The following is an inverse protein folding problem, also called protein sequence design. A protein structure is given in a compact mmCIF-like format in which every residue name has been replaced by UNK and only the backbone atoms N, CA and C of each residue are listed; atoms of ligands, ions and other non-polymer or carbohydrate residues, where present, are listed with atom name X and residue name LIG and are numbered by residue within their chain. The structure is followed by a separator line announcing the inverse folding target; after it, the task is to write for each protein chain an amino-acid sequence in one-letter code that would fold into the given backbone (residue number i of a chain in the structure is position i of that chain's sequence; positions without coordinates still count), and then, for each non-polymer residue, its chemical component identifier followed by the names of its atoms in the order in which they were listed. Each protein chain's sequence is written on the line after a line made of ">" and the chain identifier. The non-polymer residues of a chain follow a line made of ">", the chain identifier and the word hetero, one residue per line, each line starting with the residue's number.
data_IF_057031188236
#
_entry.id   IF_057031188236
#
_cell.length_a   1.000
_cell.length_b   1.000
_cell.length_c   1.000
_cell.angle_alpha   90.00
_cell.angle_beta   90.00
_cell.angle_gamma   90.00
#
_symmetry.space_group_name_H-M   'P 1'
#
loop_
_entity.id
_entity.type
_entity.pdbx_description
1 polymer ?
#
# COMPACT_ATOMS: atom_id res chain seq x y z
N UNK A 1 -70.57 -33.62 -43.63
CA UNK A 1 -70.22 -32.82 -42.48
C UNK A 1 -70.25 -33.74 -41.08
N UNK A 2 -69.15 -33.68 -40.64
CA UNK A 2 -68.63 -34.49 -39.16
C UNK A 2 -69.23 -33.76 -38.41
N UNK A 3 -70.09 -34.59 -37.59
CA UNK A 3 -71.24 -34.51 -36.23
C UNK A 3 -69.88 -34.03 -34.88
N UNK A 4 -69.17 -33.41 -34.87
CA UNK A 4 -68.41 -32.97 -33.74
C UNK A 4 -69.78 -33.04 -32.24
N UNK A 5 -69.42 -33.55 -31.30
CA UNK A 5 -69.79 -34.05 -30.18
C UNK A 5 -69.56 -32.59 -29.40
N UNK A 6 -70.69 -32.51 -28.07
CA UNK A 6 -70.77 -31.17 -27.76
C UNK A 6 -69.60 -31.30 -26.46
N UNK A 7 -68.85 -32.54 -25.98
CA UNK A 7 -67.74 -32.60 -25.41
C UNK A 7 -66.78 -32.64 -25.92
N UNK A 8 -66.21 -32.70 -27.30
CA UNK A 8 -65.23 -32.34 -28.08
C UNK A 8 -65.38 -30.91 -28.26
N UNK A 9 -66.04 -30.00 -28.19
CA UNK A 9 -66.21 -28.43 -28.86
C UNK A 9 -65.52 -28.02 -27.24
N UNK A 10 -66.17 -28.66 -26.17
CA UNK A 10 -65.60 -28.44 -25.29
C UNK A 10 -64.35 -28.40 -24.66
N UNK A 11 -63.80 -29.28 -25.18
CA UNK A 11 -62.30 -29.40 -24.90
C UNK A 11 -61.34 -29.35 -25.71
N UNK A 12 -61.73 -29.09 -26.98
CA UNK A 12 -60.73 -28.60 -27.92
C UNK A 12 -60.81 -26.56 -27.31
N UNK A 13 -61.86 -26.28 -27.13
CA UNK A 13 -61.62 -24.56 -26.75
C UNK A 13 -61.03 -24.56 -25.31
N UNK A 14 -61.68 -25.60 -24.33
CA UNK A 14 -60.77 -25.02 -23.36
C UNK A 14 -58.85 -25.44 -23.74
N UNK A 15 -58.55 -26.93 -24.52
CA UNK A 15 -57.31 -26.93 -24.23
C UNK A 15 -56.29 -25.19 -25.38
N UNK A 16 -57.64 -25.27 -26.49
CA UNK A 16 -56.76 -24.01 -27.47
C UNK A 16 -56.59 -22.68 -26.57
N UNK A 17 -57.91 -22.50 -25.54
CA UNK A 17 -57.28 -21.27 -24.00
C UNK A 17 -56.33 -21.91 -23.25
N UNK A 18 -56.39 -22.76 -22.93
CA UNK A 18 -55.24 -23.37 -21.91
C UNK A 18 -53.66 -23.01 -22.31
N UNK A 19 -53.77 -23.57 -24.03
CA UNK A 19 -52.31 -22.88 -24.47
C UNK A 19 -51.63 -21.64 -25.08
N UNK A 20 -53.41 -21.00 -25.02
CA UNK A 20 -52.92 -19.07 -25.28
C UNK A 20 -52.32 -18.53 -23.90
N UNK A 21 -52.79 -19.19 -22.65
CA UNK A 21 -52.81 -18.50 -21.51
C UNK A 21 -51.32 -18.92 -21.06
N UNK A 22 -50.33 -20.46 -21.40
CA UNK A 22 -49.39 -20.39 -21.29
C UNK A 22 -48.61 -19.62 -22.19
N UNK A 23 -48.51 -19.34 -23.27
CA UNK A 23 -47.94 -18.69 -24.64
C UNK A 23 -47.47 -17.13 -23.81
N UNK A 24 -48.38 -16.82 -23.83
CA UNK A 24 -48.69 -15.69 -22.90
C UNK A 24 -48.28 -15.34 -21.67
N UNK A 25 -48.04 -16.10 -20.47
CA UNK A 25 -47.58 -16.35 -19.45
C UNK A 25 -45.79 -16.50 -19.41
N UNK A 26 -45.18 -16.70 -20.58
CA UNK A 26 -44.01 -16.80 -20.75
C UNK A 26 -43.16 -15.74 -20.95
N UNK A 27 -42.67 -15.36 -19.50
CA UNK A 27 -42.01 -13.87 -19.69
C UNK A 27 -40.82 -13.84 -20.34
N UNK A 28 -40.41 -14.02 -21.58
CA UNK A 28 -39.80 -13.13 -22.01
C UNK A 28 -38.57 -12.16 -22.32
N UNK A 29 -39.35 -11.22 -22.06
CA UNK A 29 -38.77 -10.08 -21.81
C UNK A 29 -37.86 -9.77 -19.78
N UNK A 30 -38.57 -10.31 -19.21
CA UNK A 30 -38.16 -10.74 -17.72
C UNK A 30 -36.34 -11.40 -18.13
N UNK A 31 -36.67 -12.24 -18.66
CA UNK A 31 -35.50 -12.95 -18.73
C UNK A 31 -34.00 -12.28 -19.91
N UNK A 32 -34.08 -11.44 -20.16
CA UNK A 32 -33.37 -10.54 -21.08
C UNK A 32 -33.06 -9.41 -20.14
N UNK A 33 -33.64 -8.56 -19.07
CA UNK A 33 -33.76 -7.81 -18.22
C UNK A 33 -32.56 -7.72 -17.15
N UNK A 34 -32.14 -8.63 -16.56
CA UNK A 34 -31.12 -8.67 -15.87
C UNK A 34 -30.04 -8.64 -16.51
N UNK A 35 -29.65 -10.01 -17.72
CA UNK A 35 -28.11 -9.52 -17.93
C UNK A 35 -27.93 -8.20 -19.05
N UNK A 36 -29.14 -7.46 -19.61
CA UNK A 36 -28.90 -6.69 -20.22
C UNK A 36 -28.31 -5.45 -19.02
N UNK A 37 -29.44 -5.07 -18.20
CA UNK A 37 -28.76 -4.79 -17.07
C UNK A 37 -27.17 -4.65 -16.82
N UNK A 38 -26.75 -5.64 -16.17
CA UNK A 38 -25.80 -6.20 -15.73
C UNK A 38 -24.68 -5.82 -16.56
N UNK A 39 -24.74 -6.01 -17.80
CA UNK A 39 -23.85 -5.49 -19.04
C UNK A 39 -23.57 -4.38 -19.26
N UNK A 40 -24.83 -3.51 -18.95
CA UNK A 40 -24.92 -2.12 -19.11
C UNK A 40 -24.02 -1.19 -17.92
N UNK A 41 -24.55 -1.61 -16.45
CA UNK A 41 -23.53 -1.63 -15.40
C UNK A 41 -22.27 -1.48 -15.07
N UNK A 42 -21.87 -3.00 -15.84
CA UNK A 42 -20.33 -3.29 -15.95
C UNK A 42 -19.90 -2.57 -16.95
N UNK A 43 -20.50 -1.90 -17.63
CA UNK A 43 -19.57 -1.42 -19.19
C UNK A 43 -19.72 0.45 -18.44
N UNK A 44 -20.74 0.71 -18.07
CA UNK A 44 -20.38 2.45 -17.16
C UNK A 44 -19.64 2.26 -15.87
N UNK A 45 -19.29 0.83 -15.06
CA UNK A 45 -18.51 1.09 -14.59
C UNK A 45 -17.07 0.84 -14.79
N UNK A 46 -16.66 0.35 -15.54
CA UNK A 46 -15.48 0.42 -16.26
C UNK A 46 -15.09 1.71 -17.16
N UNK A 47 -16.08 2.45 -17.54
CA UNK A 47 -15.67 4.15 -18.05
C UNK A 47 -15.33 4.49 -17.24
N UNK A 48 -15.60 4.23 -15.58
CA UNK A 48 -15.24 5.11 -14.37
C UNK A 48 -14.26 4.44 -13.65
N UNK A 49 -13.71 3.81 -13.90
CA UNK A 49 -12.59 2.90 -13.27
C UNK A 49 -12.58 1.70 -12.42
N UNK A 50 -14.23 1.50 -12.11
CA UNK A 50 -15.01 0.28 -11.23
C UNK A 50 -15.04 -0.75 -12.16
N UNK A 51 -14.00 -2.03 -12.01
CA UNK A 51 -14.32 -3.24 -12.57
C UNK A 51 -14.84 -4.41 -11.83
N UNK A 52 -16.51 -4.42 -12.40
CA UNK A 52 -17.27 -5.21 -11.60
C UNK A 52 -17.10 -6.74 -12.72
N UNK A 53 -16.53 -8.12 -11.81
CA UNK A 53 -16.83 -9.49 -12.39
C UNK A 53 -18.16 -10.07 -12.23
N UNK A 54 -18.81 -10.34 -13.16
CA UNK A 54 -19.56 -10.40 -12.94
C UNK A 54 -21.43 -9.64 -12.42
N UNK A 55 -22.09 -10.28 -12.52
CA UNK A 55 -23.76 -8.92 -11.81
C UNK A 55 -23.80 -9.87 -10.31
N UNK A 56 -23.46 -11.23 -10.15
CA UNK A 56 -23.67 -11.09 -8.25
C UNK A 56 -23.58 -10.06 -7.54
N UNK A 57 -21.93 -9.86 -7.81
CA UNK A 57 -21.16 -8.67 -7.26
C UNK A 57 -21.99 -7.27 -7.05
N UNK A 58 -22.47 -7.26 -8.25
CA UNK A 58 -22.97 -6.20 -8.35
C UNK A 58 -24.63 -5.67 -7.56
N UNK A 59 -25.16 -7.25 -7.51
CA UNK A 59 -26.31 -6.96 -6.67
C UNK A 59 -26.19 -6.92 -5.36
N UNK A 60 -25.15 -7.34 -5.13
CA UNK A 60 -24.51 -7.53 -3.73
C UNK A 60 -24.41 -6.29 -2.98
N UNK A 61 -23.19 -5.24 -3.72
CA UNK A 61 -22.79 -4.10 -3.92
C UNK A 61 -24.31 -3.52 -3.18
N UNK A 62 -25.67 -3.54 -3.39
CA UNK A 62 -26.55 -2.80 -2.72
C UNK A 62 -26.81 -3.05 -1.31
N UNK A 63 -26.52 -4.65 -1.45
CA UNK A 63 -26.87 -5.00 0.24
C UNK A 63 -25.90 -4.63 1.24
N UNK A 64 -24.71 -4.01 0.99
CA UNK A 64 -23.24 -3.94 2.09
C UNK A 64 -24.15 -2.55 3.14
N UNK A 65 -23.78 -3.05 3.90
CA UNK A 65 -23.89 -1.71 5.14
C UNK A 65 -22.67 -1.23 5.66
N UNK A 66 -21.86 -2.80 5.55
CA UNK A 66 -20.20 -2.38 6.18
C UNK A 66 -19.20 -2.66 5.35
N UNK A 67 -17.60 -1.03 5.20
CA UNK A 67 -16.91 -1.75 4.40
C UNK A 67 -15.34 -1.48 5.36
N UNK A 68 -14.84 -2.80 5.24
CA UNK A 68 -13.93 -3.00 5.93
C UNK A 68 -12.78 -2.67 4.84
N UNK A 69 -11.54 -1.65 5.01
CA UNK A 69 -10.80 -1.44 4.66
C UNK A 69 -9.46 -2.00 4.98
N UNK A 70 -8.60 -2.40 4.06
CA UNK A 70 -7.18 -2.78 4.42
C UNK A 70 -6.66 -1.47 4.40
N UNK A 71 -5.10 -1.30 5.40
CA UNK A 71 -4.91 0.06 5.30
C UNK A 71 -3.72 -0.04 3.76
N UNK A 72 -2.58 -0.71 4.03
CA UNK A 72 -1.25 -0.57 3.17
C UNK A 72 -2.20 -0.64 1.35
N UNK A 73 -1.65 0.36 0.78
CA UNK A 73 -2.17 0.41 -0.74
C UNK A 73 -3.68 0.71 -1.11
N UNK A 74 -4.55 0.37 -0.27
CA UNK A 74 -5.55 1.14 -0.20
C UNK A 74 -6.10 2.37 0.08
N UNK A 75 -5.83 2.93 1.76
CA UNK A 75 -5.70 3.87 2.22
C UNK A 75 -4.73 4.44 1.96
N UNK A 76 -3.87 4.17 1.98
CA UNK A 76 -2.30 4.25 1.86
C UNK A 76 -2.27 4.72 0.42
N UNK A 77 -0.86 5.26 -0.31
CA UNK A 77 0.01 4.93 -1.39
C UNK A 77 0.39 3.81 -1.90
N UNK A 78 0.62 2.76 -1.09
CA UNK A 78 1.04 1.52 -1.27
C UNK A 78 2.49 1.63 -0.93
N UNK A 79 2.94 2.85 -1.15
CA UNK A 79 4.84 3.18 -1.16
C UNK A 79 5.35 4.12 -0.57
N UNK A 80 6.11 3.20 0.62
CA UNK A 80 6.28 4.31 2.01
C UNK A 80 7.36 5.22 1.57
N UNK A 81 7.60 6.51 2.19
CA UNK A 81 8.57 7.54 1.98
C UNK A 81 9.27 7.75 3.47
N UNK A 82 10.24 8.69 3.36
CA UNK A 82 10.75 9.13 4.49
C UNK A 82 9.96 10.46 4.52
N UNK A 83 9.54 10.45 6.02
CA UNK A 83 8.75 11.60 6.38
C UNK A 83 9.81 12.58 7.44
N UNK A 84 10.79 12.05 8.14
CA UNK A 84 11.55 12.70 8.93
C UNK A 84 13.01 12.10 9.10
N UNK A 85 13.87 13.10 9.21
CA UNK A 85 15.37 12.60 9.40
C UNK A 85 16.20 13.58 10.35
N UNK A 86 16.21 12.30 11.52
CA UNK A 86 17.21 13.08 12.60
C UNK A 86 18.86 12.90 12.75
N UNK A 87 19.51 13.87 12.64
CA UNK A 87 21.11 13.70 13.22
C UNK A 87 20.91 13.27 14.75
N UNK A 88 21.89 12.87 15.26
CA UNK A 88 21.74 12.88 16.83
C UNK A 88 23.37 13.25 17.38
N UNK A 89 24.36 13.60 16.44
CA UNK A 89 25.61 13.57 16.62
C UNK A 89 25.87 15.08 16.02
N UNK A 90 26.43 15.79 17.11
CA UNK A 90 26.57 17.12 17.03
C UNK A 90 28.19 17.56 17.05
N UNK A 91 28.90 16.63 17.20
CA UNK A 91 30.80 16.95 17.35
C UNK A 91 31.28 16.81 16.50
N UNK A 92 30.47 16.06 14.94
CA UNK A 92 31.56 15.54 13.37
C UNK A 92 30.48 16.48 12.40
N UNK A 93 32.21 17.60 12.45
CA UNK A 93 31.47 18.94 11.00
C UNK A 93 31.59 18.09 9.61
N UNK A 94 31.39 17.09 9.87
CA UNK A 94 31.64 16.59 8.50
C UNK A 94 30.48 15.85 7.60
N UNK A 95 29.40 15.15 9.04
CA UNK A 95 28.03 14.61 8.97
C UNK A 95 27.45 15.60 9.01
N UNK A 96 27.13 15.38 7.71
CA UNK A 96 25.45 16.54 7.24
C UNK A 96 24.45 15.83 6.95
N UNK A 97 23.25 15.41 7.46
CA UNK A 97 22.23 14.84 6.53
C UNK A 97 22.21 14.27 5.42
N UNK A 98 22.26 15.23 4.30
CA UNK A 98 22.48 14.81 3.22
C UNK A 98 23.61 13.96 2.79
N UNK A 99 24.98 13.79 3.26
CA UNK A 99 25.63 12.81 3.56
C UNK A 99 25.50 11.58 4.04
N UNK A 100 24.59 11.64 5.36
CA UNK A 100 24.25 10.58 5.79
C UNK A 100 22.81 9.91 5.00
N UNK A 101 22.11 10.58 4.14
CA UNK A 101 21.15 9.96 3.45
C UNK A 101 22.11 9.31 2.48
N UNK A 102 23.33 9.96 1.76
CA UNK A 102 23.58 9.23 0.46
C UNK A 102 24.25 7.98 0.84
N UNK A 103 25.06 8.09 2.22
CA UNK A 103 25.32 7.20 3.03
C UNK A 103 24.58 5.75 2.97
N UNK A 104 23.26 5.98 3.62
CA UNK A 104 21.97 5.31 3.80
C UNK A 104 21.55 4.70 2.50
N UNK A 105 21.16 5.67 1.51
CA UNK A 105 20.95 5.47 0.24
C UNK A 105 22.32 4.25 -0.55
N UNK A 106 23.19 4.73 -0.50
CA UNK A 106 23.89 3.29 -0.83
C UNK A 106 24.27 2.20 0.00
N UNK A 107 24.07 1.97 0.90
CA UNK A 107 24.22 0.63 1.85
C UNK A 107 22.96 -0.05 1.23
N UNK A 108 21.65 1.08 1.13
CA UNK A 108 20.51 0.06 1.18
C UNK A 108 20.76 -0.23 -0.29
N UNK A 109 21.01 0.24 -1.38
CA UNK A 109 21.18 -0.57 -2.58
C UNK A 109 21.25 -2.17 -2.87
N UNK A 110 21.97 -2.68 -1.98
CA UNK A 110 21.64 -3.88 -2.17
C UNK A 110 20.28 -4.88 -1.74
N UNK A 111 19.42 -4.21 -1.02
CA UNK A 111 18.13 -4.58 0.09
C UNK A 111 16.86 -4.10 -1.04
N UNK A 112 16.31 -5.65 -1.28
CA UNK A 112 14.91 -4.96 -1.76
C UNK A 112 14.02 -4.89 -0.86
N UNK A 113 14.30 -4.38 0.24
CA UNK A 113 13.15 -4.13 1.32
C UNK A 113 12.09 -2.91 0.71
N UNK A 114 11.20 -2.87 0.98
CA UNK A 114 10.54 -1.40 1.22
C UNK A 114 10.80 -0.34 1.53
N UNK A 115 11.32 -0.60 2.86
CA UNK A 115 12.00 0.52 3.63
C UNK A 115 13.39 1.60 2.84
N UNK A 116 13.69 0.29 2.56
CA UNK A 116 15.28 0.41 1.62
C UNK A 116 14.73 1.33 0.42
N UNK A 117 13.96 0.63 -0.13
CA UNK A 117 13.57 1.63 -1.61
C UNK A 117 13.08 3.03 -1.12
N UNK A 118 12.58 3.29 -0.43
CA UNK A 118 11.79 4.57 0.40
C UNK A 118 13.04 5.60 0.35
N UNK A 119 14.22 5.00 1.19
CA UNK A 119 15.71 5.48 1.24
C UNK A 119 15.83 5.83 -0.02
N UNK A 120 16.36 4.99 -1.13
CA UNK A 120 16.98 5.26 -2.35
C UNK A 120 15.87 6.56 -2.98
N UNK A 121 15.04 6.32 -2.93
CA UNK A 121 14.15 7.47 -3.60
C UNK A 121 13.86 8.70 -3.10
N UNK A 122 14.31 8.83 -1.53
CA UNK A 122 14.58 10.04 -1.46
C UNK A 122 15.57 10.66 -1.72
N UNK A 123 17.01 9.59 -1.75
CA UNK A 123 18.44 10.28 -1.90
C UNK A 123 17.93 10.44 -3.52
N UNK A 124 17.58 9.65 -4.58
CA UNK A 124 17.31 10.29 -5.99
C UNK A 124 16.50 11.69 -6.29
N UNK A 125 15.37 11.52 -5.39
CA UNK A 125 14.65 12.95 -5.32
C UNK A 125 15.39 13.89 -4.90
N UNK A 126 16.26 14.02 -3.98
CA UNK A 126 17.14 15.18 -3.55
C UNK A 126 18.19 15.47 -4.53
N UNK A 127 19.16 14.52 -4.55
CA UNK A 127 20.23 14.76 -5.38
C UNK A 127 19.87 14.81 -6.88
N UNK A 128 18.87 14.37 -7.85
CA UNK A 128 18.44 14.25 -8.73
C UNK A 128 19.36 13.82 -9.77
N UNK A 129 20.11 12.76 -9.42
CA UNK A 129 21.24 11.73 -9.78
C UNK A 129 20.73 10.21 -9.60
N UNK A 130 21.23 9.42 -10.25
CA UNK A 130 21.11 7.76 -10.41
C UNK A 130 22.59 7.24 -9.79
N UNK A 131 23.59 7.92 -9.90
CA UNK A 131 25.01 7.94 -9.48
C UNK A 131 24.48 7.44 -8.11
N UNK A 132 25.05 6.27 -7.38
CA UNK A 132 25.32 5.71 -5.60
C UNK A 132 26.82 5.45 -5.96
N UNK A 133 27.09 4.94 -4.72
CA UNK A 133 28.13 4.86 -4.16
C UNK A 133 28.32 3.29 -4.41
N UNK A 134 29.73 2.39 -4.21
CA UNK A 134 29.70 0.97 -4.09
C UNK A 134 29.51 0.60 -3.09
N UNK A 135 28.09 -0.21 -2.97
CA UNK A 135 28.41 -1.25 -1.36
C UNK A 135 28.82 -2.68 -1.41
N UNK A 136 30.19 -2.61 -0.66
CA UNK A 136 30.68 -3.67 -0.38
C UNK A 136 29.85 -4.56 0.93
N UNK A 137 30.45 -5.57 1.00
CA UNK A 137 29.62 -6.80 1.63
C UNK A 137 28.48 -6.97 2.55
N UNK A 138 27.65 -6.86 1.92
CA UNK A 138 25.92 -6.75 2.30
C UNK A 138 25.22 -7.66 2.98
N UNK A 139 25.22 -7.48 4.07
CA UNK A 139 24.60 -8.63 4.73
C UNK A 139 23.29 -8.12 5.55
N UNK A 140 21.80 -8.65 4.90
CA UNK A 140 20.73 -8.66 6.00
C UNK A 140 20.24 -9.35 7.19
N UNK A 141 20.22 -9.07 7.82
CA UNK A 141 19.47 -10.11 8.84
C UNK A 141 18.10 -9.84 9.14
N UNK A 142 17.07 -10.39 8.31
CA UNK A 142 15.42 -10.46 9.13
C UNK A 142 15.24 -10.25 10.32
N UNK A 143 14.13 -9.35 10.63
CA UNK A 143 14.04 -8.74 11.97
C UNK A 143 14.44 -7.79 12.61
N UNK A 144 15.68 -7.62 12.13
CA UNK A 144 16.80 -6.25 12.73
C UNK A 144 17.20 -5.46 11.79
N UNK A 145 17.88 -5.21 10.96
CA UNK A 145 18.66 -4.98 10.00
C UNK A 145 19.53 -5.14 9.14
N UNK A 146 20.13 -4.22 8.49
CA UNK A 146 21.61 -4.87 7.57
C UNK A 146 22.87 -4.01 8.05
N UNK A 147 23.70 -4.76 7.50
CA UNK A 147 25.08 -4.25 7.31
C UNK A 147 25.71 -3.94 6.04
N UNK A 148 26.66 -2.88 5.80
CA UNK A 148 27.09 -2.79 4.66
C UNK A 148 28.75 -1.81 4.76
N UNK A 149 29.53 -2.38 3.95
CA UNK A 149 30.64 -0.91 3.65
C UNK A 149 30.36 -0.27 2.44
N UNK A 150 30.32 1.15 2.71
CA UNK A 150 30.05 1.85 1.41
C UNK A 150 31.45 2.71 1.09
N UNK A 151 31.78 3.03 -0.14
CA UNK A 151 32.70 3.49 -0.98
C UNK A 151 32.49 4.66 -1.88
N UNK A 152 32.89 5.50 -2.15
CA UNK A 152 32.94 6.11 -3.77
C UNK A 152 31.86 7.15 -3.41
N UNK A 153 31.27 7.76 -2.37
CA UNK A 153 30.43 8.54 -2.02
C UNK A 153 30.42 9.68 -2.58
N UNK A 154 31.74 10.42 -3.11
CA UNK A 154 32.55 11.67 -4.11
C UNK A 154 31.45 11.81 -5.04
N UNK A 155 30.80 10.85 -5.39
CA UNK A 155 29.68 10.91 -6.57
C UNK A 155 28.60 11.56 -6.49
N UNK A 156 28.39 11.93 -5.20
CA UNK A 156 27.15 12.56 -4.19
C UNK A 156 27.62 13.96 -3.83
N UNK A 157 28.40 13.79 -3.67
CA UNK A 157 28.65 15.07 -2.95
C UNK A 157 30.24 15.50 -2.93
N UNK A 158 30.58 16.67 -3.43
CA UNK A 158 31.88 16.86 -4.46
C UNK A 158 32.80 17.57 -3.28
N UNK A 159 32.80 17.42 -2.40
CA UNK A 159 33.72 17.73 -1.08
C UNK A 159 34.34 16.31 -0.08
N UNK A 160 33.54 15.34 -0.72
CA UNK A 160 34.43 14.29 -0.07
C UNK A 160 35.76 13.66 -0.33
N UNK A 161 36.26 13.30 0.81
CA UNK A 161 37.54 12.48 0.53
C UNK A 161 37.49 11.15 -0.14
N UNK A 162 38.31 11.43 -1.65
CA UNK A 162 37.94 10.68 -2.53
C UNK A 162 38.22 9.01 -2.18
N UNK A 163 38.64 7.92 -1.01
CA UNK A 163 38.83 6.94 -0.83
C UNK A 163 38.83 6.49 0.81
N UNK A 164 37.34 7.44 1.28
CA UNK A 164 37.01 6.82 2.74
C UNK A 164 36.36 5.91 2.74
N UNK A 165 36.25 4.77 3.12
CA UNK A 165 35.24 3.77 3.40
C UNK A 165 34.99 3.81 4.67
N UNK A 166 33.00 3.77 4.20
CA UNK A 166 31.97 3.57 5.46
C UNK A 166 31.60 2.82 5.70
N UNK A 167 31.73 2.23 7.41
CA UNK A 167 30.97 0.95 7.94
C UNK A 167 29.86 1.37 8.39
N UNK A 168 28.52 1.10 7.58
CA UNK A 168 26.99 1.21 8.09
C UNK A 168 25.93 -0.09 8.33
N UNK A 169 25.64 0.39 9.27
CA UNK A 169 24.61 -0.24 10.30
C UNK A 169 23.64 0.24 10.18
N UNK A 170 22.24 -0.52 9.55
CA UNK A 170 20.78 0.47 9.51
C UNK A 170 20.07 -0.71 10.01
N UNK A 171 19.38 -0.35 11.22
CA UNK A 171 18.45 -1.37 11.61
C UNK A 171 17.04 -1.03 13.27
N UNK A 172 17.08 -1.91 13.51
CA UNK A 172 15.97 -1.50 14.87
C UNK A 172 17.04 -1.37 16.11
N UNK A 173 16.44 -1.34 17.22
CA UNK A 173 16.99 -0.99 18.40
C UNK A 173 18.41 -2.35 18.70
N UNK A 174 17.82 -2.85 19.13
CA UNK A 174 18.18 -4.39 19.18
C UNK A 174 19.43 -4.43 17.91
N UNK A 175 19.18 -4.23 16.78
CA UNK A 175 20.11 -4.46 16.27
C UNK A 175 21.79 -3.72 16.17
N UNK A 176 21.12 -2.16 17.04
CA UNK A 176 22.37 -1.43 17.30
C UNK A 176 23.17 -1.81 18.61
N UNK A 177 22.26 -2.36 19.67
CA UNK A 177 22.19 -3.15 20.98
C UNK A 177 23.88 -4.08 20.47
N UNK A 178 23.52 -4.93 19.59
CA UNK A 178 24.21 -6.05 19.24
C UNK A 178 25.07 -5.97 18.88
N UNK A 179 25.68 -4.86 17.93
CA UNK A 179 26.74 -4.18 17.38
C UNK A 179 27.34 -3.56 18.48
N UNK A 180 26.74 -3.34 19.21
CA UNK A 180 27.65 -2.43 21.18
C UNK A 180 27.39 -1.25 20.36
N UNK A 181 26.59 -0.40 19.99
CA UNK A 181 26.37 1.27 19.33
C UNK A 181 24.85 1.44 20.82
N UNK A 182 25.69 2.48 21.54
CA UNK A 182 24.97 2.77 22.77
C UNK A 182 23.55 3.63 22.25
N UNK A 183 22.54 3.03 22.62
CA UNK A 183 21.01 4.18 21.86
C UNK A 183 20.57 4.61 23.32
N UNK A 184 20.72 6.12 23.21
CA UNK A 184 21.01 6.55 24.31
C UNK A 184 19.29 7.20 24.38
N UNK A 185 18.81 7.54 26.23
CA UNK A 185 17.37 7.96 26.40
C UNK A 185 16.91 9.11 25.15
N UNK A 186 17.73 9.48 24.57
CA UNK A 186 17.11 10.85 24.16
C UNK A 186 16.62 10.30 22.53
N UNK A 187 17.68 9.40 22.25
CA UNK A 187 17.34 8.66 21.13
C UNK A 187 16.14 7.57 21.00
N UNK A 188 15.93 6.95 21.95
CA UNK A 188 14.90 6.29 22.01
C UNK A 188 13.66 7.10 22.54
N UNK A 189 13.75 7.82 22.61
CA UNK A 189 12.44 9.06 23.16
C UNK A 189 12.01 9.24 21.64
N UNK A 190 12.87 9.84 20.74
CA UNK A 190 12.54 10.52 19.52
C UNK A 190 12.20 9.42 18.59
N UNK A 191 12.71 7.76 18.95
CA UNK A 191 11.89 6.89 17.64
C UNK A 191 10.59 6.41 18.45
N UNK A 192 10.20 6.75 19.97
CA UNK A 192 8.87 6.64 20.49
C UNK A 192 8.33 7.58 19.97
N UNK A 193 8.51 8.41 19.71
CA UNK A 193 7.39 9.64 19.21
C UNK A 193 6.75 9.40 17.86
N UNK A 194 8.12 8.54 17.29
CA UNK A 194 7.76 8.42 15.50
C UNK A 194 6.91 7.19 15.39
N UNK A 195 7.13 5.99 16.22
CA UNK A 195 6.33 4.44 16.46
C UNK A 195 4.94 5.35 16.82
N UNK A 196 4.19 6.16 18.03
CA UNK A 196 3.56 6.71 18.12
C UNK A 196 2.58 6.88 17.36
N UNK A 197 3.05 7.63 16.54
CA UNK A 197 2.20 8.18 15.29
C UNK A 197 1.97 6.91 14.15
N UNK A 198 2.36 6.30 14.74
CA UNK A 198 2.54 5.01 13.31
C UNK A 198 3.17 4.70 12.20
N UNK A 199 4.49 5.48 12.38
CA UNK A 199 5.65 5.38 11.55
C UNK A 199 6.72 4.40 12.01
N UNK A 200 7.27 4.23 10.72
CA UNK A 200 8.51 2.83 11.33
C UNK A 200 9.81 3.68 11.27
N UNK A 201 10.47 4.14 12.65
CA UNK A 201 11.58 4.53 12.60
C UNK A 201 12.81 3.25 12.76
N UNK A 202 14.02 3.71 11.83
CA UNK A 202 14.85 3.07 11.66
C UNK A 202 16.22 3.92 12.00
N UNK A 203 17.24 2.91 12.83
CA UNK A 203 17.91 3.75 12.98
C UNK A 203 19.66 3.72 11.96
N UNK A 204 20.72 4.39 12.25
CA UNK A 204 21.40 4.21 10.97
C UNK A 204 23.19 5.09 12.02
N UNK A 205 23.49 3.67 12.43
CA UNK A 205 25.23 3.40 12.27
C UNK A 205 26.38 3.88 11.41
N UNK A 206 27.30 5.07 11.48
CA UNK A 206 27.70 4.85 10.81
C UNK A 206 29.52 4.97 11.33
N UNK A 207 30.47 4.08 11.21
CA UNK A 207 31.50 3.47 11.89
C UNK A 207 31.65 3.56 12.81
N UNK A 208 31.06 2.61 13.24
CA UNK A 208 30.53 2.32 15.13
C UNK A 208 29.96 3.53 15.41
N UNK A 209 30.03 4.55 15.23
CA UNK A 209 28.86 5.07 16.25
C UNK A 209 27.39 5.25 15.68
N UNK A 210 26.56 5.41 16.38
CA UNK A 210 24.81 5.98 15.96
C UNK A 210 24.86 7.39 15.64
N UNK A 211 24.66 7.66 14.15
CA UNK A 211 24.73 9.24 13.57
C UNK A 211 23.22 9.46 13.31
N UNK A 212 21.98 9.02 13.55
CA UNK A 212 21.06 9.37 13.41
C UNK A 212 19.57 8.11 13.02
N UNK A 213 18.56 8.59 12.41
CA UNK A 213 17.48 8.08 12.58
C UNK A 213 16.52 8.36 10.88
N UNK A 214 15.80 7.47 10.56
CA UNK A 214 14.23 7.56 9.43
C UNK A 214 13.36 7.37 10.09
N UNK A 215 12.64 8.00 9.72
CA UNK A 215 11.23 7.81 10.31
C UNK A 215 10.67 7.43 8.73
N UNK A 216 9.83 6.57 8.41
CA UNK A 216 9.40 6.19 7.27
C UNK A 216 8.31 5.56 7.43
N UNK A 217 7.18 6.18 7.05
CA UNK A 217 5.46 5.93 6.66
C UNK A 217 4.79 5.96 5.35
N UNK A 218 4.01 5.06 5.42
CA UNK A 218 3.30 5.17 4.10
C UNK A 218 2.16 5.72 4.07
N UNK A 219 2.17 7.20 2.78
CA UNK A 219 1.71 8.53 2.64
C UNK A 219 0.10 7.98 3.04
N UNK A 220 -0.85 8.78 3.15
CA UNK A 220 -2.08 8.56 3.12
C UNK A 220 -2.91 9.03 1.99
N UNK A 221 -3.49 8.41 0.93
CA UNK A 221 -4.01 8.94 -0.11
C UNK A 221 -4.92 10.35 -0.14
N UNK A 222 -4.62 11.14 -0.72
CA UNK A 222 -5.74 12.46 -0.52
C UNK A 222 -6.86 12.53 -0.77
N UNK A 223 -7.50 11.50 -1.20
CA UNK A 223 -8.94 10.94 -1.65
C UNK A 223 -9.13 10.30 -0.48
N UNK A 224 -8.58 9.18 0.14
CA UNK A 224 -8.98 8.67 1.27
C UNK A 224 -9.68 9.42 2.24
N UNK A 225 -9.75 10.18 2.81
CA UNK A 225 -10.71 11.11 4.27
C UNK A 225 -11.97 11.44 2.99
N UNK A 226 -11.52 11.86 1.86
CA UNK A 226 -12.68 12.29 1.58
C UNK A 226 -13.83 11.01 0.99
N UNK A 227 -13.01 10.15 0.56
CA UNK A 227 -13.44 8.64 0.62
C UNK A 227 -14.49 8.41 1.68
N UNK A 228 -13.94 8.01 2.49
CA UNK A 228 -14.52 7.74 3.75
C UNK A 228 -15.54 8.76 4.43
N UNK A 229 -15.28 9.50 4.15
CA UNK A 229 -16.92 10.81 4.58
C UNK A 229 -17.89 10.87 3.77
N UNK A 230 -17.28 10.32 2.37
CA UNK A 230 -18.56 10.27 1.57
C UNK A 230 -19.24 9.01 1.65
N UNK A 231 -18.63 7.60 2.12
CA UNK A 231 -19.70 6.24 2.80
C UNK A 231 -19.83 6.56 3.38
N UNK A 232 -19.82 7.32 4.54
CA UNK A 232 -20.34 7.30 6.04
C UNK A 232 -21.71 8.07 5.74
N UNK A 233 -21.59 9.39 4.95
CA UNK A 233 -22.55 10.38 4.34
C UNK A 233 -23.51 9.43 3.78
N UNK A 234 -23.40 8.54 3.51
CA UNK A 234 -24.06 7.08 2.59
C UNK A 234 -24.71 6.30 3.39
N UNK A 235 -24.56 6.22 4.96
CA UNK A 235 -24.98 5.89 5.71
C UNK A 235 -24.35 4.05 5.92
N UNK A 236 -22.96 4.17 5.45
CA UNK A 236 -22.41 2.92 5.35
C UNK A 236 -21.35 3.21 6.79
N UNK A 237 -21.10 1.76 7.78
CA UNK A 237 -19.86 1.60 8.25
C UNK A 237 -18.79 1.42 7.94
N UNK A 238 -17.64 2.05 8.32
CA UNK A 238 -16.34 1.93 7.98
C UNK A 238 -15.50 1.54 9.11
N UNK A 239 -14.73 0.29 8.41
CA UNK A 239 -13.87 -0.50 9.55
C UNK A 239 -12.30 -0.58 9.25
N UNK A 240 -11.39 0.34 9.67
CA UNK A 240 -9.97 -0.09 8.95
C UNK A 240 -9.52 -1.47 9.52
N UNK A 241 -8.98 -2.79 8.96
CA UNK A 241 -7.90 -3.60 9.26
C UNK A 241 -6.78 -3.47 9.51
N UNK A 242 -6.20 -3.84 10.10
CA UNK A 242 -4.25 -3.14 9.90
C UNK A 242 -3.90 -4.12 10.53
N UNK A 243 -2.47 -5.11 10.33
CA UNK A 243 -1.60 -5.81 11.06
C UNK A 243 -0.61 -5.26 12.03
N UNK A 244 -0.41 -3.56 11.56
CA UNK A 244 0.74 -2.81 11.82
C UNK A 244 0.26 -2.67 13.59
N UNK A 245 1.46 -2.86 14.30
CA UNK A 245 1.32 -2.81 15.69
C UNK A 245 -0.03 -1.16 16.15
N UNK A 246 -0.11 -1.50 17.27
CA UNK A 246 -1.32 -1.02 17.92
C UNK A 246 -0.36 -0.67 19.39
N UNK A 247 0.56 -0.68 19.67
CA UNK A 247 1.84 -0.31 20.69
C UNK A 247 1.77 1.34 21.28
#
# INVERSE_FOLDING_TARGET
>A
MTHYSQSEIVFELAFRYSITVLSVACPCALGLATPTAVMVATGVGAASGILIKGGEPLELARKVRTIVFDKTGTITKGKPSVIDKQIFIEDDDHLTLDRMLAIAATAESGSEHPLALAIQNECKQKFRTEQKGQCLDFKATWGYGLFARVTGIDCLIPESDTQRSYTVLIGNREWMVRHNLNVSDRIDRAMSIHEQDGHTAVLVGIDNKLVGMFAIADEIKPTAPLTIFALQSLGLHTILLTGDNIK
#
